data_IF_578036796887
#
_entry.id   IF_578036796887
#
_cell.length_a   1.000
_cell.length_b   1.000
_cell.length_c   1.000
_cell.angle_alpha   90.00
_cell.angle_beta   90.00
_cell.angle_gamma   90.00
#
_symmetry.space_group_name_H-M   'P 1'
#
loop_
_entity.id
_entity.type
_entity.pdbx_description
1 polymer ?
#
# COMPACT_ATOMS: atom_id res chain seq x y z
N UNK A 1 -86.67 17.97 63.96
CA UNK A 1 -86.54 16.54 63.08
C UNK A 1 -85.82 15.68 63.15
N UNK A 2 -85.91 14.78 63.27
CA UNK A 2 -84.93 13.28 63.48
C UNK A 2 -84.76 13.27 61.84
N UNK A 3 -82.92 13.14 62.38
CA UNK A 3 -82.48 12.56 60.87
C UNK A 3 -82.56 10.88 61.21
N UNK A 4 -83.01 10.40 60.31
CA UNK A 4 -83.05 8.75 59.95
C UNK A 4 -81.49 8.62 59.80
N UNK A 5 -80.53 7.89 60.45
CA UNK A 5 -79.48 6.91 60.39
C UNK A 5 -79.88 5.66 59.10
N UNK A 6 -79.94 6.20 58.40
CA UNK A 6 -79.96 4.88 57.20
C UNK A 6 -78.86 4.02 57.43
N UNK A 7 -78.91 2.78 57.20
CA UNK A 7 -77.75 1.33 57.74
C UNK A 7 -76.66 1.50 56.32
N UNK A 8 -75.87 2.89 56.53
CA UNK A 8 -74.92 2.73 55.40
C UNK A 8 -73.77 2.03 55.99
N UNK A 9 -73.65 1.25 56.54
CA UNK A 9 -72.29 0.01 57.19
C UNK A 9 -71.69 -0.59 55.73
N UNK A 10 -72.60 -1.40 54.59
CA UNK A 10 -72.13 -2.21 53.63
C UNK A 10 -71.82 -0.95 52.49
N UNK A 11 -72.06 0.08 52.05
CA UNK A 11 -71.76 0.82 50.84
C UNK A 11 -70.04 1.33 51.17
N UNK A 12 -69.99 1.72 52.40
CA UNK A 12 -68.43 1.94 52.49
C UNK A 12 -67.58 1.37 52.12
N UNK A 13 -67.82 -0.06 53.03
CA UNK A 13 -66.75 -1.09 52.55
C UNK A 13 -66.35 -2.13 51.23
N UNK A 14 -67.80 -1.42 50.35
CA UNK A 14 -67.67 -2.17 49.00
C UNK A 14 -66.57 -0.93 48.23
N UNK A 15 -66.82 0.48 48.53
CA UNK A 15 -65.93 1.63 48.23
C UNK A 15 -64.76 1.24 48.12
N UNK A 16 -64.57 1.32 49.90
CA UNK A 16 -62.81 1.19 50.50
C UNK A 16 -62.08 -0.30 49.48
N UNK A 17 -63.11 -1.29 49.30
CA UNK A 17 -62.17 -2.51 48.55
C UNK A 17 -61.81 -2.24 47.00
N UNK A 18 -63.06 -1.53 46.58
CA UNK A 18 -62.63 -0.98 44.99
C UNK A 18 -61.52 0.10 45.09
N UNK A 19 -61.31 1.10 45.88
CA UNK A 19 -60.40 1.95 46.26
C UNK A 19 -59.05 1.15 46.43
N UNK A 20 -59.09 0.27 47.87
CA UNK A 20 -57.92 -0.81 47.52
C UNK A 20 -57.68 -1.62 46.37
N UNK A 21 -58.28 -2.08 45.75
CA UNK A 21 -58.42 -2.69 44.59
C UNK A 21 -57.74 -2.03 43.48
N UNK A 22 -57.91 -0.94 42.94
CA UNK A 22 -57.04 -0.13 41.77
C UNK A 22 -55.92 0.23 42.33
N UNK A 23 -55.69 0.66 43.88
CA UNK A 23 -54.65 0.77 44.54
C UNK A 23 -53.41 -0.45 43.67
N UNK A 24 -54.17 -1.37 44.49
CA UNK A 24 -53.15 -2.57 44.36
C UNK A 24 -53.00 -3.15 42.35
N UNK A 25 -54.09 -3.03 41.95
CA UNK A 25 -53.68 -2.88 40.83
C UNK A 25 -52.34 -1.92 39.80
N UNK A 26 -53.16 -0.82 40.09
CA UNK A 26 -51.46 0.32 39.88
C UNK A 26 -50.44 -0.05 40.32
N UNK A 27 -50.45 -0.73 41.89
CA UNK A 27 -49.32 -0.91 42.02
C UNK A 27 -48.02 -2.21 41.62
N UNK A 28 -49.17 -3.26 41.04
CA UNK A 28 -48.71 -4.38 40.34
C UNK A 28 -48.10 -4.12 39.01
N UNK A 29 -48.84 -2.79 38.19
CA UNK A 29 -48.42 -2.52 37.08
C UNK A 29 -47.19 -1.68 36.99
N UNK A 30 -46.95 -1.38 37.89
CA UNK A 30 -45.48 -0.16 38.10
C UNK A 30 -44.68 -1.22 38.19
N UNK A 31 -44.69 -2.56 39.50
CA UNK A 31 -43.81 -3.44 39.73
C UNK A 31 -43.55 -3.88 38.41
N UNK A 32 -44.49 -4.32 37.40
CA UNK A 32 -43.98 -5.06 36.08
C UNK A 32 -43.57 -4.39 35.12
N UNK A 33 -43.53 -3.10 35.08
CA UNK A 33 -42.90 -2.57 34.37
C UNK A 33 -41.23 -1.51 34.80
N UNK A 34 -41.18 -1.54 36.11
CA UNK A 34 -39.55 -1.90 36.83
C UNK A 34 -38.73 -2.88 36.29
N UNK A 35 -39.73 -4.08 36.69
CA UNK A 35 -39.21 -5.39 36.46
C UNK A 35 -38.81 -5.43 35.00
N UNK A 36 -38.87 -5.05 34.02
CA UNK A 36 -39.04 -4.95 31.83
C UNK A 36 -37.79 -4.47 32.31
N UNK A 37 -37.63 -3.18 32.62
CA UNK A 37 -36.73 -1.96 32.82
C UNK A 37 -35.20 -2.87 33.38
N UNK A 38 -35.32 -3.13 33.83
CA UNK A 38 -34.42 -3.56 34.94
C UNK A 38 -33.36 -5.27 34.06
N UNK A 39 -34.01 -5.48 33.64
CA UNK A 39 -34.23 -6.70 32.30
C UNK A 39 -33.68 -6.13 31.34
N UNK A 40 -34.05 -5.15 30.78
CA UNK A 40 -33.28 -4.05 29.52
C UNK A 40 -32.33 -3.95 30.08
N UNK A 41 -32.23 -3.21 30.65
CA UNK A 41 -30.35 -2.46 31.48
C UNK A 41 -29.59 -3.72 31.61
N UNK A 42 -30.22 -4.84 32.16
CA UNK A 42 -29.05 -5.96 32.54
C UNK A 42 -28.61 -6.27 31.12
N UNK A 43 -29.22 -6.77 29.98
CA UNK A 43 -29.60 -7.30 28.47
C UNK A 43 -28.08 -6.03 28.39
N UNK A 44 -28.84 -4.53 28.39
CA UNK A 44 -27.95 -3.60 27.60
C UNK A 44 -26.39 -3.47 28.13
N UNK A 45 -26.45 -3.93 29.15
CA UNK A 45 -24.64 -4.05 29.91
C UNK A 45 -24.10 -5.07 29.47
N UNK A 46 -24.56 -6.52 29.22
CA UNK A 46 -23.97 -7.33 29.00
C UNK A 46 -23.81 -7.44 27.49
N UNK A 47 -24.69 -6.40 26.49
CA UNK A 47 -24.37 -6.39 25.25
C UNK A 47 -23.03 -5.88 25.32
N UNK A 48 -23.00 -4.49 26.13
CA UNK A 48 -21.92 -3.60 26.09
C UNK A 48 -20.79 -4.25 26.73
N UNK A 49 -20.68 -4.85 27.98
CA UNK A 49 -19.20 -5.61 28.34
C UNK A 49 -18.48 -6.13 27.14
N UNK A 50 -19.99 -7.34 26.81
CA UNK A 50 -19.02 -8.06 25.53
C UNK A 50 -18.62 -7.66 24.62
N UNK A 51 -18.88 -6.49 23.83
CA UNK A 51 -18.56 -5.43 23.21
C UNK A 51 -17.05 -4.79 23.47
N UNK A 52 -17.02 -4.31 24.45
CA UNK A 52 -15.86 -3.83 25.11
C UNK A 52 -14.56 -4.61 24.82
N UNK A 53 -15.35 -6.15 25.71
CA UNK A 53 -14.28 -7.58 25.63
C UNK A 53 -13.76 -7.63 24.39
N UNK A 54 -14.36 -7.68 23.01
CA UNK A 54 -13.91 -7.78 21.85
C UNK A 54 -13.28 -6.64 21.79
N UNK A 55 -13.30 -5.76 21.75
CA UNK A 55 -12.35 -4.32 21.73
C UNK A 55 -11.22 -4.51 22.35
N UNK A 56 -11.07 -4.40 23.54
CA UNK A 56 -9.97 -5.57 23.89
C UNK A 56 -9.21 -6.14 23.36
N UNK A 57 -9.90 -7.46 23.07
CA UNK A 57 -9.44 -8.00 21.90
C UNK A 57 -8.47 -7.83 20.96
N UNK A 58 -9.38 -6.34 20.29
CA UNK A 58 -8.70 -5.85 18.89
C UNK A 58 -7.46 -5.10 19.16
N UNK A 59 -7.91 -4.08 20.24
CA UNK A 59 -6.69 -3.33 20.81
C UNK A 59 -5.04 -4.26 21.38
N UNK A 60 -5.25 -5.47 21.68
CA UNK A 60 -4.48 -6.37 21.93
C UNK A 60 -3.63 -7.22 20.32
N UNK A 61 -4.41 -7.12 19.57
CA UNK A 61 -4.22 -7.57 18.10
C UNK A 61 -3.18 -6.70 17.93
N UNK A 62 -3.42 -5.32 17.94
CA UNK A 62 -3.26 -4.52 16.81
C UNK A 62 -1.68 -4.25 17.39
N UNK A 63 -1.63 -3.92 18.95
CA UNK A 63 -0.13 -4.19 20.00
C UNK A 63 0.67 -5.29 19.28
N UNK A 64 -0.12 -6.39 19.21
CA UNK A 64 0.87 -7.56 18.82
C UNK A 64 2.01 -7.75 17.82
N UNK A 65 0.61 -7.10 16.72
CA UNK A 65 1.72 -6.69 15.46
C UNK A 65 2.77 -5.78 15.40
N UNK A 66 2.44 -4.64 15.95
CA UNK A 66 2.73 -3.37 15.96
C UNK A 66 4.76 -3.67 16.95
N UNK A 67 4.31 -4.51 18.11
CA UNK A 67 5.41 -5.15 19.06
C UNK A 67 6.55 -6.02 17.96
N UNK A 68 5.86 -6.75 16.85
CA UNK A 68 6.88 -7.14 16.06
C UNK A 68 7.97 -6.69 15.10
N UNK A 69 7.30 -5.04 15.05
CA UNK A 69 8.33 -4.14 14.30
C UNK A 69 8.03 -3.99 12.75
N UNK A 70 8.73 -3.36 11.77
CA UNK A 70 8.43 -3.79 10.51
C UNK A 70 8.73 -4.63 9.38
N UNK A 71 9.59 -5.30 9.83
CA UNK A 71 10.38 -7.09 9.61
C UNK A 71 9.58 -8.33 10.17
N UNK A 72 8.64 -7.98 11.27
CA UNK A 72 8.12 -8.97 12.35
C UNK A 72 7.41 -9.56 10.79
N UNK A 73 8.07 -11.05 10.83
CA UNK A 73 7.09 -11.93 9.74
C UNK A 73 6.49 -13.11 10.64
N UNK A 74 6.55 -13.18 11.68
CA UNK A 74 6.06 -13.90 12.72
C UNK A 74 4.53 -14.28 12.49
N UNK A 75 3.76 -12.90 12.85
CA UNK A 75 2.13 -12.84 12.49
C UNK A 75 1.44 -13.32 10.94
N UNK A 76 2.70 -12.94 10.36
CA UNK A 76 2.33 -13.45 9.07
C UNK A 76 2.50 -14.93 7.96
N UNK A 77 3.21 -15.28 8.84
CA UNK A 77 3.66 -17.31 8.43
C UNK A 77 2.81 -17.84 8.12
N UNK A 78 1.97 -17.78 9.20
CA UNK A 78 1.30 -19.05 9.13
C UNK A 78 -0.23 -18.39 10.12
N UNK A 79 -1.34 -19.91 9.84
CA UNK A 79 -2.24 -19.07 11.13
C UNK A 79 -2.13 -19.67 12.71
N UNK A 80 -1.00 -20.62 12.65
CA UNK A 80 -0.70 -21.49 13.68
C UNK A 80 0.37 -19.87 14.62
N UNK A 81 1.00 -19.28 13.49
CA UNK A 81 2.06 -18.41 14.31
C UNK A 81 0.78 -17.07 14.36
N UNK A 82 0.46 -16.97 14.26
CA UNK A 82 -0.48 -15.43 14.29
C UNK A 82 -1.31 -16.28 15.61
N UNK A 83 -1.91 -17.22 15.78
CA UNK A 83 -2.70 -17.55 16.90
C UNK A 83 -2.18 -17.78 18.21
N UNK A 84 -0.43 -17.91 18.22
CA UNK A 84 0.60 -18.10 18.84
C UNK A 84 1.04 -16.53 19.39
N UNK A 85 0.91 -15.67 18.70
CA UNK A 85 1.65 -14.28 18.83
C UNK A 85 0.33 -13.95 19.95
N UNK A 86 -1.17 -13.43 19.29
CA UNK A 86 -2.22 -13.32 20.03
C UNK A 86 -2.53 -14.09 20.97
N UNK A 87 -2.04 -15.53 20.92
CA UNK A 87 -2.38 -16.00 22.43
C UNK A 87 -4.26 -16.66 22.40
N UNK A 88 -3.27 -18.12 22.28
CA UNK A 88 -4.98 -19.00 22.14
C UNK A 88 -5.57 -19.17 23.58
N UNK A 89 -6.85 -18.61 23.55
CA UNK A 89 -7.57 -18.99 24.85
C UNK A 89 -8.27 -17.73 25.29
N UNK A 90 -8.63 -18.06 26.89
CA UNK A 90 -9.80 -16.57 26.92
C UNK A 90 -8.66 -15.82 27.68
N UNK A 91 -8.97 -14.50 26.87
CA UNK A 91 -8.67 -13.34 27.92
C UNK A 91 -9.61 -12.08 28.98
N UNK A 92 -9.66 -12.36 29.89
CA UNK A 92 -10.37 -11.90 30.68
C UNK A 92 -10.22 -10.01 30.83
N UNK A 93 -11.21 -9.18 30.78
CA UNK A 93 -10.88 -7.94 30.64
C UNK A 93 -11.73 -7.26 32.56
N UNK A 94 -10.79 -6.47 33.14
CA UNK A 94 -11.35 -6.06 34.07
C UNK A 94 -10.88 -7.05 35.33
N UNK A 95 -10.16 -6.77 36.30
CA UNK A 95 -9.77 -7.88 37.61
C UNK A 95 -10.26 -7.10 38.95
N UNK A 96 -11.55 -7.31 39.35
CA UNK A 96 -11.35 -7.47 40.68
C UNK A 96 -12.81 -8.55 41.45
N UNK A 97 -13.31 -9.25 40.86
CA UNK A 97 -14.12 -10.54 41.22
C UNK A 97 -14.66 -10.98 40.60
N UNK A 98 -14.31 -11.79 40.09
CA UNK A 98 -14.46 -13.72 39.48
C UNK A 98 -14.34 -13.24 38.18
N UNK A 99 -14.61 -14.47 37.08
CA UNK A 99 -14.30 -14.11 35.81
C UNK A 99 -15.16 -13.15 34.96
N UNK A 100 -14.86 -11.98 34.82
CA UNK A 100 -15.66 -10.51 33.98
C UNK A 100 -15.62 -11.10 32.49
N UNK A 101 -15.80 -10.02 32.08
CA UNK A 101 -16.00 -10.35 30.26
C UNK A 101 -14.64 -10.41 29.79
N UNK A 102 -14.87 -11.52 29.01
CA UNK A 102 -13.18 -11.67 28.02
C UNK A 102 -13.40 -12.12 26.47
N UNK A 103 -12.63 -12.03 25.76
CA UNK A 103 -12.45 -12.29 24.92
C UNK A 103 -11.73 -13.33 24.48
N UNK A 104 -11.97 -13.93 23.38
CA UNK A 104 -11.43 -14.80 22.38
C UNK A 104 -10.91 -14.82 21.59
N UNK A 105 -10.17 -15.77 20.66
CA UNK A 105 -9.65 -15.82 19.18
C UNK A 105 -11.17 -16.82 18.65
N UNK A 106 -11.37 -16.51 17.67
CA UNK A 106 -12.23 -17.76 16.71
C UNK A 106 -11.56 -18.11 15.68
N UNK A 107 -12.09 -19.69 15.42
CA UNK A 107 -11.21 -20.45 14.85
C UNK A 107 -11.82 -19.91 13.55
N UNK A 108 -12.24 -19.30 13.21
CA UNK A 108 -12.57 -18.64 11.49
C UNK A 108 -11.23 -17.85 11.40
N UNK A 109 -10.76 -17.16 12.21
CA UNK A 109 -9.11 -16.56 12.01
C UNK A 109 -8.64 -17.38 10.83
N UNK A 110 -8.20 -16.39 9.80
CA UNK A 110 -7.61 -17.44 8.88
C UNK A 110 -6.40 -16.25 7.72
N UNK A 111 -5.17 -16.36 7.42
CA UNK A 111 -4.51 -16.16 6.63
C UNK A 111 -5.08 -15.88 5.11
N UNK A 112 -5.20 -14.74 4.33
CA UNK A 112 -5.33 -15.45 3.15
C UNK A 112 -4.35 -15.10 2.01
N UNK A 113 -3.04 -14.37 2.17
CA UNK A 113 -2.01 -14.09 1.12
C UNK A 113 -0.85 -14.21 1.89
N UNK A 114 -0.66 -14.37 2.81
CA UNK A 114 0.52 -13.41 3.64
C UNK A 114 0.82 -12.32 3.45
N UNK A 115 0.09 -11.71 3.15
CA UNK A 115 0.10 -9.93 3.43
C UNK A 115 -1.61 -9.75 3.51
N UNK A 116 -2.64 -10.53 3.80
CA UNK A 116 -3.45 -9.92 4.07
C UNK A 116 -4.42 -11.21 5.06
N UNK A 117 -4.77 -11.21 6.47
CA UNK A 117 -5.33 -11.73 7.72
C UNK A 117 -6.68 -11.10 8.00
N UNK A 118 -7.33 -12.13 8.58
CA UNK A 118 -8.72 -11.56 8.39
C UNK A 118 -8.82 -12.60 10.48
N UNK A 119 -8.76 -11.19 11.73
CA UNK A 119 -8.71 -12.00 12.67
C UNK A 119 -10.23 -11.74 13.34
N UNK A 120 -10.96 -12.71 13.64
CA UNK A 120 -12.09 -12.68 14.30
C UNK A 120 -12.06 -12.91 15.83
N UNK A 121 -12.36 -11.72 16.14
CA UNK A 121 -12.45 -11.61 17.98
C UNK A 121 -14.12 -12.13 18.48
N UNK A 122 -14.36 -12.69 19.40
CA UNK A 122 -15.26 -12.74 20.10
C UNK A 122 -14.97 -12.50 21.60
N UNK A 123 -16.04 -11.45 22.46
CA UNK A 123 -16.28 -11.11 23.16
C UNK A 123 -17.33 -11.37 24.19
N UNK A 124 -17.28 -11.90 25.51
CA UNK A 124 -18.35 -12.21 25.79
C UNK A 124 -18.46 -11.80 27.11
N UNK A 125 -19.79 -11.84 27.97
CA UNK A 125 -19.91 -11.05 29.30
C UNK A 125 -19.67 -11.76 30.11
N UNK A 126 -19.69 -12.94 30.39
CA UNK A 126 -19.66 -14.29 31.52
C UNK A 126 -18.74 -15.36 31.10
N UNK A 127 -18.51 -16.09 31.67
CA UNK A 127 -18.55 -17.74 31.06
C UNK A 127 -19.97 -18.64 31.45
N UNK A 128 -20.70 -17.41 31.67
CA UNK A 128 -22.27 -18.34 31.13
C UNK A 128 -22.63 -18.74 29.50
N UNK A 129 -23.39 -19.90 29.61
CA UNK A 129 -23.80 -20.60 28.00
C UNK A 129 -24.90 -19.19 27.74
N UNK A 130 -25.41 -18.81 28.45
CA UNK A 130 -26.30 -17.46 27.84
C UNK A 130 -25.74 -16.04 28.03
N UNK A 131 -24.23 -16.06 28.08
CA UNK A 131 -24.16 -14.48 28.13
C UNK A 131 -24.14 -14.02 26.65
N UNK A 132 -23.95 -12.37 27.07
CA UNK A 132 -24.64 -12.05 25.41
C UNK A 132 -22.75 -12.07 25.23
N UNK A 133 -22.52 -12.16 23.52
CA UNK A 133 -21.56 -12.50 22.82
C UNK A 133 -21.45 -11.02 21.52
N UNK A 134 -20.46 -10.75 20.76
CA UNK A 134 -20.26 -10.13 20.46
C UNK A 134 -19.15 -10.01 19.31
N UNK A 135 -18.54 -10.15 18.07
CA UNK A 135 -17.78 -10.86 17.59
C UNK A 135 -17.56 -9.66 16.57
N UNK A 136 -15.99 -8.91 16.61
CA UNK A 136 -15.23 -8.23 15.78
C UNK A 136 -14.62 -9.06 15.01
N UNK A 137 -14.67 -8.58 13.78
CA UNK A 137 -13.78 -9.04 12.20
C UNK A 137 -13.01 -7.72 12.08
N UNK A 138 -11.35 -8.21 12.28
CA UNK A 138 -10.32 -7.11 12.17
C UNK A 138 -9.58 -7.87 10.58
N UNK A 139 -9.59 -6.78 9.62
CA UNK A 139 -9.23 -7.30 8.32
C UNK A 139 -7.50 -6.32 8.49
N UNK A 140 -6.64 -6.76 8.63
CA UNK A 140 -5.38 -6.49 8.20
C UNK A 140 -4.89 -7.24 7.51
N UNK A 141 -3.98 -5.71 6.18
CA UNK A 141 -3.32 -6.24 4.98
C UNK A 141 -1.85 -5.45 5.80
N UNK A 142 -1.25 -6.03 5.15
CA UNK A 142 0.77 -5.28 5.04
C UNK A 142 1.05 -5.53 3.73
N UNK A 143 1.66 -4.18 3.21
CA UNK A 143 2.33 -4.11 1.86
C UNK A 143 3.48 -3.81 1.84
N UNK A 144 4.35 -4.37 1.29
CA UNK A 144 5.83 -3.86 1.03
C UNK A 144 5.80 -3.38 -0.49
N UNK A 145 6.83 -2.11 -0.28
CA UNK A 145 6.67 -1.28 -2.20
C UNK A 145 7.50 -1.99 -2.26
N UNK A 146 7.00 -2.12 -3.81
CA UNK A 146 8.33 -3.30 -4.58
C UNK A 146 9.60 -2.76 -4.76
N UNK A 147 10.36 -3.73 -4.79
CA UNK A 147 11.97 -3.26 -5.03
C UNK A 147 12.37 -3.52 -5.98
N UNK A 148 13.09 -2.83 -7.06
CA UNK A 148 13.72 -2.60 -8.47
C UNK A 148 14.94 -3.85 -8.06
N UNK A 149 14.96 -5.35 -8.34
CA UNK A 149 16.17 -6.00 -7.96
C UNK A 149 17.31 -5.52 -9.44
N UNK A 150 17.61 -4.22 -10.43
CA UNK A 150 17.93 -4.01 -11.42
C UNK A 150 18.33 -2.75 -11.47
N UNK A 151 19.03 -2.07 -12.37
CA UNK A 151 19.28 -0.83 -12.81
C UNK A 151 18.13 -0.10 -13.44
N UNK A 152 17.78 -1.44 -14.26
CA UNK A 152 16.60 -1.39 -15.37
C UNK A 152 15.66 -3.03 -14.98
N UNK A 153 14.20 -2.35 -14.45
CA UNK A 153 13.45 -3.56 -14.56
C UNK A 153 12.55 -3.22 -15.27
N UNK A 154 12.09 -4.20 -16.43
CA UNK A 154 10.72 -4.27 -17.58
C UNK A 154 9.60 -5.50 -17.24
N UNK A 155 8.40 -5.01 -16.86
CA UNK A 155 7.65 -5.74 -16.13
C UNK A 155 6.26 -6.11 -17.29
N UNK A 156 5.74 -6.93 -17.54
CA UNK A 156 4.83 -7.28 -18.31
C UNK A 156 4.72 -8.60 -19.08
N UNK A 157 3.76 -8.67 -20.04
CA UNK A 157 4.10 -9.62 -21.03
C UNK A 157 5.10 -9.00 -22.44
N UNK A 158 4.93 -7.97 -22.74
CA UNK A 158 5.37 -7.39 -23.47
C UNK A 158 6.99 -7.45 -23.33
N UNK A 159 7.32 -7.67 -22.27
CA UNK A 159 8.98 -7.15 -21.76
C UNK A 159 9.96 -8.70 -22.40
N UNK A 160 10.83 -8.10 -23.44
CA UNK A 160 11.06 -8.81 -24.41
C UNK A 160 12.65 -7.96 -24.62
N UNK A 161 13.59 -8.99 -24.87
CA UNK A 161 14.89 -8.00 -25.30
C UNK A 161 14.93 -7.64 -26.35
N UNK A 162 14.54 -7.80 -27.45
CA UNK A 162 14.52 -7.36 -28.72
C UNK A 162 13.72 -5.63 -28.46
N UNK A 163 12.49 -5.69 -27.51
CA UNK A 163 12.44 -4.63 -27.23
C UNK A 163 13.47 -3.18 -26.15
N UNK A 164 13.89 -3.71 -24.91
CA UNK A 164 14.58 -3.14 -23.95
C UNK A 164 16.06 -2.82 -24.82
N UNK A 165 16.99 -3.47 -25.48
CA UNK A 165 17.81 -4.09 -26.10
C UNK A 165 17.76 -3.33 -27.96
N UNK A 166 17.03 -2.26 -28.15
CA UNK A 166 16.81 -2.10 -29.66
C UNK A 166 17.95 -1.85 -30.47
N UNK A 167 18.27 -2.62 -31.41
CA UNK A 167 19.66 -2.89 -31.99
C UNK A 167 19.77 -1.63 -33.20
N UNK A 168 19.89 -0.72 -32.46
CA UNK A 168 20.07 0.74 -33.46
C UNK A 168 21.34 1.73 -33.36
N UNK A 169 22.42 1.66 -34.48
CA UNK A 169 23.52 2.19 -34.38
C UNK A 169 23.60 3.09 -33.85
N UNK A 170 24.52 3.21 -32.91
CA UNK A 170 24.87 4.94 -32.63
C UNK A 170 24.69 5.37 -31.60
N UNK A 171 23.67 5.30 -30.38
CA UNK A 171 22.99 6.20 -29.61
C UNK A 171 22.73 4.99 -28.63
N UNK A 172 23.00 4.33 -27.75
CA UNK A 172 22.81 3.24 -26.72
C UNK A 172 21.91 3.87 -25.42
N UNK A 173 21.15 2.66 -24.96
CA UNK A 173 20.76 3.07 -23.66
C UNK A 173 21.72 1.73 -22.67
N UNK A 174 22.66 2.67 -21.76
CA UNK A 174 23.41 2.29 -21.07
C UNK A 174 22.80 1.00 -20.11
N UNK A 175 23.06 0.71 -19.41
CA UNK A 175 22.40 -0.25 -18.32
C UNK A 175 23.57 -0.64 -17.44
N UNK A 176 23.74 -0.19 -16.00
CA UNK A 176 24.61 -0.57 -15.35
C UNK A 176 24.03 -0.55 -13.67
N UNK A 177 23.80 -2.17 -13.51
CA UNK A 177 23.74 -2.30 -12.31
C UNK A 177 24.43 -2.60 -11.09
N UNK A 178 25.85 -2.27 -11.41
CA UNK A 178 26.62 -2.23 -9.78
C UNK A 178 25.98 -1.13 -9.38
N UNK A 179 26.37 -0.78 -8.03
CA UNK A 179 26.24 -0.02 -6.93
C UNK A 179 26.90 1.55 -7.06
N UNK A 180 26.57 2.37 -7.65
CA UNK A 180 27.11 3.85 -7.63
C UNK A 180 26.65 4.49 -6.51
N UNK A 181 27.82 5.31 -6.54
CA UNK A 181 27.28 6.23 -5.43
C UNK A 181 27.22 8.04 -6.15
N UNK A 182 25.97 8.61 -6.41
CA UNK A 182 25.84 9.75 -7.72
C UNK A 182 26.84 10.83 -6.65
N UNK A 183 27.23 11.51 -8.10
CA UNK A 183 28.22 12.58 -7.27
C UNK A 183 26.87 13.60 -6.40
N UNK A 184 28.05 14.24 -4.91
CA UNK A 184 27.50 14.98 -4.72
C UNK A 184 27.33 16.61 -5.58
N UNK A 185 26.40 17.78 -4.99
CA UNK A 185 26.31 18.86 -5.57
C UNK A 185 27.36 19.66 -5.44
N UNK A 186 28.02 19.22 -4.70
CA UNK A 186 29.06 20.29 -4.02
C UNK A 186 30.73 19.95 -4.68
N UNK A 187 30.54 18.94 -5.82
CA UNK A 187 31.37 18.19 -6.29
C UNK A 187 31.32 18.24 -7.67
N UNK A 188 30.59 18.80 -7.89
CA UNK A 188 29.94 19.47 -9.41
C UNK A 188 30.65 20.64 -9.88
N UNK A 189 31.09 21.66 -8.52
CA UNK A 189 31.58 22.82 -9.01
C UNK A 189 32.61 23.48 -10.21
N UNK A 190 33.63 21.95 -10.49
CA UNK A 190 34.39 22.65 -11.25
C UNK A 190 34.21 21.67 -12.47
N UNK A 191 32.97 21.07 -13.11
CA UNK A 191 33.08 20.37 -14.46
C UNK A 191 33.91 19.10 -14.33
N UNK A 192 33.70 18.32 -13.55
CA UNK A 192 34.54 16.77 -13.40
C UNK A 192 33.79 16.15 -12.32
N UNK A 193 31.92 16.00 -12.34
CA UNK A 193 31.17 14.83 -11.36
C UNK A 193 31.14 13.54 -12.18
N UNK A 194 32.60 13.67 -11.40
CA UNK A 194 32.21 11.48 -11.16
C UNK A 194 31.69 11.29 -10.35
N UNK A 195 30.59 10.42 -10.61
CA UNK A 195 30.28 9.02 -10.23
C UNK A 195 31.35 7.82 -9.55
N UNK A 196 31.51 7.55 -8.81
CA UNK A 196 32.51 6.44 -8.49
C UNK A 196 31.07 4.87 -7.61
N UNK A 197 32.09 3.79 -8.03
CA UNK A 197 31.59 2.59 -7.64
C UNK A 197 31.33 2.26 -6.10
N UNK A 198 30.73 1.85 -5.36
CA UNK A 198 30.62 1.52 -4.25
C UNK A 198 31.65 0.10 -4.38
N UNK A 199 32.79 0.33 -3.96
CA UNK A 199 33.31 -1.27 -3.90
C UNK A 199 32.88 -2.42 -3.03
N UNK A 200 31.70 -2.17 -2.10
CA UNK A 200 31.33 -2.85 -1.18
C UNK A 200 30.00 -3.28 -1.36
N UNK A 201 29.30 -2.53 -2.43
CA UNK A 201 28.04 -3.09 -2.82
C UNK A 201 27.84 -4.18 -3.82
N UNK A 202 27.20 -5.41 -3.53
CA UNK A 202 26.62 -6.33 -4.43
C UNK A 202 26.25 -5.67 -5.95
N UNK A 203 27.16 -6.29 -6.68
CA UNK A 203 26.33 -5.68 -7.94
C UNK A 203 25.00 -6.65 -8.49
N UNK A 204 24.19 -5.67 -8.69
CA UNK A 204 22.49 -6.17 -8.94
C UNK A 204 22.34 -6.57 -10.52
N UNK A 205 21.57 -6.80 -10.76
CA UNK A 205 21.43 -7.11 -12.49
C UNK A 205 21.33 -5.72 -13.27
N UNK A 206 22.37 -5.67 -14.10
CA UNK A 206 21.52 -4.50 -14.73
C UNK A 206 20.81 -4.63 -15.76
N UNK A 207 19.82 -5.55 -16.13
CA UNK A 207 18.61 -5.65 -16.53
C UNK A 207 17.58 -6.55 -16.20
N UNK A 208 16.78 -6.71 -15.54
CA UNK A 208 15.59 -7.73 -15.23
C UNK A 208 14.17 -7.57 -16.56
N UNK A 209 13.69 -8.98 -16.87
CA UNK A 209 12.46 -8.61 -17.12
C UNK A 209 11.82 -9.83 -16.67
N UNK A 210 10.52 -9.32 -16.46
CA UNK A 210 9.34 -9.90 -15.83
C UNK A 210 8.55 -10.29 -16.99
N UNK A 211 8.50 -11.37 -17.57
CA UNK A 211 7.93 -11.75 -18.86
C UNK A 211 6.61 -12.49 -18.35
N UNK A 212 5.74 -12.35 -18.89
CA UNK A 212 4.44 -13.44 -18.58
C UNK A 212 4.64 -14.80 -19.50
N UNK A 213 5.46 -14.94 -20.40
CA UNK A 213 5.72 -16.02 -21.37
C UNK A 213 7.38 -16.63 -20.93
N UNK A 214 8.23 -15.85 -19.92
CA UNK A 214 9.16 -16.30 -19.19
C UNK A 214 8.85 -18.11 -18.54
N UNK A 215 9.48 -19.05 -18.48
CA UNK A 215 9.42 -19.99 -17.53
C UNK A 215 8.83 -20.08 -16.49
N UNK A 216 8.81 -20.65 -15.49
CA UNK A 216 7.72 -20.70 -14.36
C UNK A 216 9.50 -20.69 -13.39
N UNK A 217 10.65 -20.47 -13.84
CA UNK A 217 11.87 -20.36 -13.33
C UNK A 217 12.48 -18.88 -13.64
N UNK A 218 13.34 -18.36 -12.46
CA UNK A 218 14.11 -17.00 -12.89
C UNK A 218 15.28 -17.77 -13.40
N UNK A 219 15.77 -17.44 -15.03
CA UNK A 219 17.07 -17.37 -15.14
C UNK A 219 17.97 -16.22 -14.95
N UNK A 220 19.60 -16.17 -15.54
CA UNK A 220 20.28 -15.30 -15.49
C UNK A 220 21.34 -15.71 -16.59
N UNK A 221 21.48 -14.65 -17.76
CA UNK A 221 22.58 -14.62 -18.48
C UNK A 221 23.40 -13.51 -18.53
N UNK A 222 24.64 -13.93 -19.47
CA UNK A 222 25.13 -12.87 -20.09
C UNK A 222 24.83 -13.07 -21.42
N UNK A 223 24.88 -11.28 -21.93
CA UNK A 223 24.51 -10.59 -23.15
C UNK A 223 25.92 -11.04 -23.87
N UNK A 224 25.76 -11.61 -24.83
CA UNK A 224 26.72 -11.94 -25.52
C UNK A 224 26.80 -10.43 -26.57
N UNK A 225 28.21 -9.52 -27.22
CA UNK A 225 28.15 -8.57 -27.86
C UNK A 225 27.22 -7.00 -27.83
N UNK A 226 27.10 -6.99 -26.27
CA UNK A 226 26.61 -5.94 -25.36
C UNK A 226 27.83 -5.74 -24.19
N UNK A 227 28.81 -5.87 -24.76
CA UNK A 227 29.70 -5.67 -23.91
C UNK A 227 30.31 -4.31 -23.45
N UNK A 228 29.65 -3.34 -22.63
CA UNK A 228 30.16 -2.31 -22.10
C UNK A 228 28.67 -1.44 -21.74
N UNK A 229 27.70 -2.11 -22.71
CA UNK A 229 25.96 -1.63 -22.69
C UNK A 229 25.43 -2.01 -21.88
N UNK A 230 25.47 -3.46 -21.24
CA UNK A 230 24.96 -4.22 -19.76
C UNK A 230 26.02 -4.44 -19.15
N UNK A 231 26.10 -3.78 -17.94
CA UNK A 231 26.80 -3.68 -16.96
C UNK A 231 25.71 -4.42 -16.08
N UNK A 232 26.66 -5.52 -14.92
CA UNK A 232 25.74 -5.95 -13.61
C UNK A 232 26.19 -7.49 -13.61
N UNK A 233 26.05 -7.85 -12.58
CA UNK A 233 25.95 -9.93 -12.03
C UNK A 233 24.52 -10.29 -11.13
N UNK A 234 23.60 -10.85 -12.23
CA UNK A 234 23.98 -11.43 -13.96
C UNK A 234 23.79 -9.86 -14.65
N UNK A 235 24.04 -10.26 -15.44
CA UNK A 235 23.77 -8.50 -16.75
C UNK A 235 22.35 -8.86 -17.06
N UNK A 236 21.61 -9.91 -17.38
CA UNK A 236 20.30 -9.93 -17.74
C UNK A 236 19.71 -10.87 -16.54
N UNK A 237 18.83 -10.77 -16.09
CA UNK A 237 17.56 -11.61 -15.64
C UNK A 237 16.31 -11.32 -15.84
N UNK A 238 15.67 -13.04 -16.26
CA UNK A 238 14.73 -13.07 -16.75
C UNK A 238 13.77 -13.85 -15.81
N UNK A 239 12.53 -13.74 -15.59
CA UNK A 239 11.99 -13.94 -14.61
C UNK A 239 9.91 -13.85 -15.05
N UNK A 240 9.39 -14.75 -14.51
CA UNK A 240 7.82 -15.16 -14.77
C UNK A 240 7.01 -14.77 -13.31
N UNK A 241 7.76 -14.58 -12.38
CA UNK A 241 7.61 -14.30 -10.74
C UNK A 241 8.50 -13.49 -10.29
N UNK A 242 8.03 -12.50 -9.52
CA UNK A 242 8.99 -11.70 -8.55
C UNK A 242 10.37 -12.39 -7.92
N UNK A 243 11.38 -12.03 -7.63
CA UNK A 243 12.51 -12.86 -7.48
C UNK A 243 12.41 -12.94 -5.30
N UNK A 244 11.72 -12.33 -5.11
CA UNK A 244 11.76 -12.07 -3.64
C UNK A 244 10.19 -12.23 -3.93
N UNK A 245 9.76 -12.17 -2.17
CA UNK A 245 7.92 -11.71 -2.00
C UNK A 245 7.40 -10.50 -2.19
N UNK A 246 8.37 -9.70 -1.67
CA UNK A 246 9.08 -8.22 -2.09
C UNK A 246 9.13 -8.01 -3.67
N UNK A 247 9.50 -8.63 -4.54
CA UNK A 247 10.38 -8.50 -5.61
C UNK A 247 9.36 -7.79 -7.09
N UNK A 248 7.64 -7.49 -6.54
CA UNK A 248 6.52 -6.94 -7.22
C UNK A 248 6.77 -7.12 -8.57
N UNK A 249 5.30 -7.98 -8.45
CA UNK A 249 5.13 -7.92 -10.08
C UNK A 249 4.27 -7.26 -10.17
N UNK A 250 3.59 -7.16 -11.61
CA UNK A 250 2.73 -6.28 -12.42
C UNK A 250 1.59 -5.45 -11.17
N UNK A 251 1.25 -6.48 -10.52
CA UNK A 251 0.48 -6.17 -9.50
C UNK A 251 0.78 -5.11 -8.31
N UNK A 252 1.45 -5.17 -8.49
CA UNK A 252 2.32 -4.97 -6.43
C UNK A 252 3.22 -3.57 -7.64
N UNK A 253 3.18 -3.14 -8.68
CA UNK A 253 3.62 -1.76 -9.00
C UNK A 253 2.57 -0.92 -8.90
N UNK A 254 1.51 -1.40 -9.86
CA UNK A 254 -0.05 -1.61 -9.88
C UNK A 254 -0.26 -0.21 -8.61
N UNK A 255 -0.18 -1.59 -7.61
CA UNK A 255 -1.12 -0.92 -5.99
C UNK A 255 -0.08 0.28 -5.50
N UNK A 256 1.15 -0.26 -5.63
CA UNK A 256 2.32 0.99 -5.21
C UNK A 256 1.79 2.24 -5.72
N UNK A 257 2.00 2.40 -7.31
CA UNK A 257 1.67 2.95 -8.10
C UNK A 257 0.14 4.17 -7.41
N UNK A 258 -0.87 3.33 -7.19
CA UNK A 258 -2.40 3.72 -6.83
C UNK A 258 -1.88 4.51 -5.32
N UNK A 259 -1.88 3.59 -4.33
CA UNK A 259 -1.44 4.02 -3.14
C UNK A 259 -0.74 5.40 -3.18
N UNK A 260 0.51 5.85 -3.55
CA UNK A 260 1.49 6.57 -3.91
C UNK A 260 0.60 7.78 -4.23
N UNK A 261 -0.29 7.55 -5.53
CA UNK A 261 -0.60 8.67 -6.22
C UNK A 261 -2.03 9.69 -5.03
N UNK A 262 -2.58 8.01 -4.95
CA UNK A 262 -3.75 8.88 -3.98
C UNK A 262 -3.42 9.42 -2.51
N UNK A 263 -2.21 8.80 -2.26
CA UNK A 263 -1.95 9.39 -0.30
C UNK A 263 -0.95 10.73 -1.02
N UNK A 264 -0.72 10.95 -2.12
CA UNK A 264 0.58 12.19 -1.95
C UNK A 264 -0.14 13.39 -2.81
N UNK A 265 -1.44 13.80 -2.87
CA UNK A 265 -1.91 14.40 -3.97
C UNK A 265 -1.45 16.30 -3.72
N UNK A 266 -1.25 16.11 -2.32
CA UNK A 266 -0.91 17.43 -1.92
C UNK A 266 0.82 17.80 -2.40
N UNK A 267 1.44 16.73 -2.23
CA UNK A 267 2.76 16.38 -2.82
C UNK A 267 3.33 16.28 -4.26
N UNK A 268 2.62 16.18 -4.85
CA UNK A 268 2.49 15.47 -6.07
C UNK A 268 2.68 16.86 -7.00
N UNK A 269 3.91 17.17 -7.92
CA UNK A 269 4.27 17.95 -9.27
C UNK A 269 3.53 17.35 -10.35
N UNK A 270 2.23 17.56 -10.75
CA UNK A 270 1.86 16.84 -11.45
C UNK A 270 1.83 18.04 -13.14
N UNK A 271 2.44 17.61 -14.27
CA UNK A 271 2.80 18.15 -15.36
C UNK A 271 1.78 17.67 -16.76
N UNK A 272 0.97 17.85 -17.59
CA UNK A 272 -0.35 17.48 -18.09
C UNK A 272 0.58 18.56 -19.70
N UNK A 273 1.36 17.16 -20.76
CA UNK A 273 1.65 17.44 -22.12
C UNK A 273 0.55 16.62 -23.01
N UNK A 274 -0.53 18.17 -23.16
CA UNK A 274 -1.30 18.16 -23.73
C UNK A 274 -1.44 17.40 -25.19
N UNK A 275 -2.62 16.37 -25.39
CA UNK A 275 -2.63 16.12 -27.08
C UNK A 275 -1.32 16.74 -28.14
N UNK A 276 -1.44 18.06 -28.56
CA UNK A 276 -0.60 18.97 -29.34
C UNK A 276 0.59 19.40 -28.78
N UNK A 277 1.08 18.79 -27.59
CA UNK A 277 2.38 19.68 -27.69
C UNK A 277 4.12 18.97 -28.71
N UNK A 278 3.32 18.64 -29.94
CA UNK A 278 4.16 18.33 -30.96
C UNK A 278 5.26 20.02 -31.79
N UNK A 279 4.58 20.63 -31.18
CA UNK A 279 5.68 21.80 -31.42
C UNK A 279 6.64 22.11 -30.20
N UNK A 280 8.14 21.05 -30.95
CA UNK A 280 9.20 22.00 -30.61
C UNK A 280 9.13 23.73 -29.98
N UNK A 281 9.10 24.18 -29.15
CA UNK A 281 8.84 25.52 -28.54
C UNK A 281 8.31 26.32 -27.56
N UNK A 282 8.72 27.67 -27.41
CA UNK A 282 8.53 28.21 -26.28
C UNK A 282 7.58 28.21 -24.80
N UNK A 283 6.55 26.91 -25.51
CA UNK A 283 5.56 26.91 -24.32
C UNK A 283 5.58 25.28 -23.55
N UNK A 284 6.66 24.74 -24.28
CA UNK A 284 7.37 23.30 -23.81
C UNK A 284 7.38 23.79 -22.24
N UNK A 285 6.92 22.86 -21.17
CA UNK A 285 7.21 23.19 -20.03
C UNK A 285 8.76 22.84 -19.44
N UNK A 286 9.15 23.55 -19.22
CA UNK A 286 10.76 23.45 -18.73
C UNK A 286 10.95 22.34 -17.65
N UNK A 287 11.65 21.38 -18.10
CA UNK A 287 12.09 20.52 -16.75
C UNK A 287 12.62 20.49 -15.44
N UNK A 288 13.68 21.90 -15.59
CA UNK A 288 14.31 22.84 -14.75
C UNK A 288 13.15 23.28 -13.23
N UNK A 289 12.03 23.80 -14.24
CA UNK A 289 11.12 24.36 -13.22
C UNK A 289 10.31 23.61 -12.41
N UNK A 290 10.18 22.32 -13.26
CA UNK A 290 9.34 21.03 -12.69
C UNK A 290 10.34 20.19 -11.52
N UNK A 291 11.05 19.87 -11.75
CA UNK A 291 12.03 19.27 -11.29
C UNK A 291 12.70 19.69 -9.89
N UNK A 292 13.34 20.90 -10.07
CA UNK A 292 13.94 21.84 -9.07
C UNK A 292 15.31 21.55 -9.35
N UNK A 293 16.39 21.87 -8.16
CA UNK A 293 17.75 21.62 -8.21
C UNK A 293 17.73 20.47 -7.40
N UNK A 294 16.82 19.74 -6.68
CA UNK A 294 16.99 18.16 -6.50
C UNK A 294 17.46 17.85 -5.05
N UNK A 295 17.16 18.81 -4.11
CA UNK A 295 16.97 18.46 -2.55
C UNK A 295 15.97 19.42 -2.02
N UNK A 296 14.99 18.89 -1.64
CA UNK A 296 14.90 17.32 -1.06
C UNK A 296 14.08 17.17 -2.47
N UNK A 297 14.17 15.43 -2.24
CA UNK A 297 13.75 14.72 -3.44
C UNK A 297 12.23 14.63 -3.43
N UNK A 298 11.28 14.95 -4.65
CA UNK A 298 10.23 15.31 -4.71
C UNK A 298 9.15 14.05 -5.50
N UNK A 299 8.25 13.96 -5.46
CA UNK A 299 7.44 13.43 -6.54
C UNK A 299 6.48 14.10 -7.81
N UNK A 300 7.06 14.01 -8.90
CA UNK A 300 6.85 14.32 -10.03
C UNK A 300 5.96 13.34 -11.07
N UNK A 301 4.76 13.72 -11.33
CA UNK A 301 4.02 12.99 -12.77
C UNK A 301 3.88 13.90 -13.88
N UNK A 302 4.34 13.20 -14.82
CA UNK A 302 4.18 13.63 -15.98
C UNK A 302 3.44 12.99 -16.85
N UNK A 303 1.82 13.16 -17.23
CA UNK A 303 1.06 12.67 -18.31
C UNK A 303 0.82 13.15 -19.77
N UNK A 304 0.86 12.46 -20.48
CA UNK A 304 0.15 12.48 -22.12
C UNK A 304 1.41 12.31 -22.91
N UNK A 305 1.65 13.12 -24.04
CA UNK A 305 2.72 12.75 -24.99
C UNK A 305 2.72 14.05 -25.21
N UNK A 306 4.10 14.40 -25.73
CA UNK A 306 4.53 15.71 -26.44
C UNK A 306 6.34 15.92 -25.55
N UNK A 307 6.52 17.24 -25.42
CA UNK A 307 8.01 17.48 -25.40
C UNK A 307 8.36 17.96 -24.01
N UNK A 308 9.22 18.05 -23.23
CA UNK A 308 9.86 18.65 -21.87
C UNK A 308 11.51 19.49 -22.30
N UNK A 309 10.86 20.85 -22.11
CA UNK A 309 11.85 22.06 -22.20
C UNK A 309 13.40 21.30 -21.19
N UNK A 310 14.53 21.63 -21.90
CA UNK A 310 16.09 21.34 -20.61
C UNK A 310 16.33 22.67 -21.69
N UNK A 311 16.71 23.51 -20.13
CA UNK A 311 17.78 24.69 -19.83
C UNK A 311 18.69 24.23 -18.99
N UNK A 312 20.15 23.61 -20.02
CA UNK A 312 21.51 23.79 -19.35
C UNK A 312 21.42 22.23 -18.73
N UNK A 313 21.92 22.44 -17.72
CA UNK A 313 22.14 21.41 -16.84
C UNK A 313 20.94 21.04 -15.45
N UNK A 314 20.15 19.89 -15.52
CA UNK A 314 18.91 20.03 -14.88
C UNK A 314 19.14 18.67 -14.11
N UNK A 315 19.15 18.95 -12.36
CA UNK A 315 19.39 17.45 -11.52
C UNK A 315 18.19 17.57 -10.82
N UNK A 316 17.50 16.44 -10.24
CA UNK A 316 16.54 15.90 -10.07
C UNK A 316 16.36 15.16 -9.05
N UNK A 317 16.05 14.94 -7.74
CA UNK A 317 16.04 13.55 -7.28
C UNK A 317 14.28 12.95 -6.95
N UNK A 318 13.91 12.46 -6.37
CA UNK A 318 12.95 12.18 -6.05
C UNK A 318 12.36 10.69 -6.26
N UNK A 319 10.82 10.14 -7.15
CA UNK A 319 10.71 9.72 -7.69
C UNK A 319 9.57 10.17 -9.04
N UNK A 320 10.34 9.63 -10.07
CA UNK A 320 9.36 10.41 -11.12
C UNK A 320 8.44 9.32 -11.91
N UNK A 321 7.12 9.99 -12.09
CA UNK A 321 6.16 8.86 -12.89
C UNK A 321 6.01 9.08 -14.36
N UNK A 322 6.17 8.70 -15.40
CA UNK A 322 5.95 8.87 -16.87
C UNK A 322 5.04 8.02 -17.17
N UNK A 323 3.19 8.32 -17.28
CA UNK A 323 2.45 8.12 -17.77
C UNK A 323 1.57 8.75 -18.90
N UNK A 324 1.85 7.18 -19.95
CA UNK A 324 0.80 7.78 -21.44
C UNK A 324 -0.23 7.97 -21.35
N UNK A 325 -1.08 8.56 -22.06
CA UNK A 325 -2.66 8.26 -22.67
C UNK A 325 -3.23 7.16 -22.96
N UNK A 326 -3.96 6.66 -22.47
CA UNK A 326 -4.81 5.18 -23.70
C UNK A 326 -4.93 5.57 -25.00
N UNK A 327 -4.11 5.28 -25.81
CA UNK A 327 -4.66 5.70 -27.72
C UNK A 327 -5.42 4.32 -27.97
N UNK A 328 -7.02 4.39 -27.96
CA UNK A 328 -7.34 3.35 -28.38
C UNK A 328 -7.24 3.46 -29.92
N UNK A 329 -6.14 4.24 -30.69
CA UNK A 329 -5.39 3.44 -32.33
C UNK A 329 -3.80 2.92 -31.91
N UNK A 330 -3.64 2.35 -30.49
CA UNK A 330 -2.19 1.71 -30.47
C UNK A 330 -1.13 2.54 -30.66
N UNK A 331 -1.33 3.99 -31.06
CA UNK A 331 -0.08 4.62 -31.48
C UNK A 331 0.68 4.77 -30.18
N UNK A 332 2.50 5.26 -30.78
CA UNK A 332 3.44 4.94 -29.74
C UNK A 332 3.23 6.39 -29.19
N UNK A 333 3.74 6.47 -28.18
CA UNK A 333 3.27 7.51 -26.99
C UNK A 333 4.69 8.06 -26.83
N UNK A 334 5.22 9.31 -27.03
CA UNK A 334 6.68 9.31 -27.07
C UNK A 334 6.78 10.91 -26.00
N UNK A 335 7.62 10.83 -24.81
CA UNK A 335 8.18 11.75 -24.55
C UNK A 335 8.89 12.71 -24.71
N UNK A 336 9.60 13.71 -25.26
CA UNK A 336 10.90 14.07 -26.17
C UNK A 336 11.70 14.99 -25.29
N UNK A 337 12.33 14.77 -24.66
CA UNK A 337 13.77 15.95 -24.06
C UNK A 337 14.08 17.15 -25.15
N UNK A 338 14.06 17.84 -25.00
CA UNK A 338 14.22 19.35 -26.10
C UNK A 338 14.93 20.19 -24.78
N UNK A 339 15.92 21.47 -25.67
CA UNK A 339 16.45 21.12 -26.95
C UNK A 339 18.37 20.20 -26.87
N UNK A 340 18.51 20.56 -27.17
CA UNK A 340 20.49 19.43 -27.92
C UNK A 340 21.28 19.59 -27.33
N UNK A 341 21.48 20.31 -26.09
CA UNK A 341 22.27 20.89 -25.17
C UNK A 341 22.33 20.95 -23.88
N UNK A 342 21.57 20.17 -23.54
CA UNK A 342 20.99 19.78 -21.74
C UNK A 342 21.62 18.69 -21.32
N UNK A 343 21.97 18.61 -20.44
CA UNK A 343 22.23 17.65 -19.34
C UNK A 343 20.92 17.34 -18.96
N UNK A 344 20.31 16.11 -18.01
CA UNK A 344 19.21 15.66 -17.14
C UNK A 344 20.05 14.55 -16.53
N UNK A 345 20.12 14.89 -15.17
CA UNK A 345 20.68 14.45 -13.94
C UNK A 345 19.58 13.60 -13.17
N UNK A 346 18.89 12.37 -12.72
CA UNK A 346 18.01 12.18 -12.06
C UNK A 346 18.57 11.21 -10.76
N UNK A 347 18.30 11.43 -9.50
CA UNK A 347 18.58 10.42 -8.69
C UNK A 347 17.39 9.77 -7.77
N UNK A 348 16.72 8.63 -7.90
CA UNK A 348 15.68 7.94 -7.29
C UNK A 348 15.32 6.91 -7.66
N UNK A 349 14.27 6.96 -8.42
CA UNK A 349 13.21 5.97 -9.17
C UNK A 349 12.26 6.81 -10.00
N UNK A 350 12.66 6.15 -11.44
CA UNK A 350 11.84 6.64 -12.46
C UNK A 350 11.19 5.05 -13.01
N UNK A 351 9.82 5.81 -13.17
CA UNK A 351 8.63 4.92 -13.62
C UNK A 351 7.51 5.13 -14.76
N UNK A 352 8.37 4.36 -15.88
CA UNK A 352 7.00 4.87 -17.11
C UNK A 352 5.93 3.41 -17.14
N UNK A 353 4.79 4.13 -17.36
CA UNK A 353 3.97 3.10 -17.42
C UNK A 353 3.06 3.69 -18.59
N UNK A 354 2.01 2.81 -19.13
CA UNK A 354 1.19 2.80 -20.28
C UNK A 354 1.63 3.10 -21.52
N UNK A 355 2.77 2.46 -21.48
CA UNK A 355 4.19 2.24 -22.84
C UNK A 355 3.87 3.45 -23.29
N UNK A 356 4.60 4.56 -22.38
CA UNK A 356 5.28 5.86 -22.84
C UNK A 356 6.50 5.25 -22.93
N UNK A 357 7.43 6.29 -24.17
CA UNK A 357 8.96 6.46 -24.40
C UNK A 357 8.98 7.45 -23.78
N UNK A 358 10.38 7.70 -23.06
CA UNK A 358 11.06 8.59 -23.09
C UNK A 358 12.71 8.49 -23.90
N UNK A 359 12.31 9.65 -25.01
CA UNK A 359 13.26 10.25 -26.15
C UNK A 359 14.50 11.17 -25.08
N UNK A 360 15.42 10.53 -25.64
CA UNK A 360 16.70 11.59 -25.29
C UNK A 360 17.70 11.67 -26.47
N UNK A 361 17.21 11.52 -27.66
CA UNK A 361 17.68 11.84 -29.03
C UNK A 361 18.27 13.17 -28.73
N UNK A 362 17.78 13.81 -28.06
CA UNK A 362 18.54 15.48 -28.00
C UNK A 362 19.20 16.17 -26.63
N UNK A 363 19.22 15.10 -25.39
CA UNK A 363 19.87 15.24 -24.55
C UNK A 363 20.46 14.23 -23.88
N UNK A 364 21.35 14.19 -23.69
CA UNK A 364 22.03 13.29 -22.01
C UNK A 364 21.57 13.27 -20.61
N UNK A 365 20.87 12.19 -20.88
CA UNK A 365 20.04 11.61 -19.43
C UNK A 365 20.97 10.51 -18.56
N UNK A 366 21.35 11.19 -17.52
CA UNK A 366 22.03 9.99 -16.62
C UNK A 366 20.81 10.04 -15.36
N UNK A 367 20.98 8.83 -14.73
CA UNK A 367 19.60 8.45 -14.14
C UNK A 367 20.67 7.72 -12.79
N UNK A 368 20.40 8.17 -11.65
CA UNK A 368 21.29 6.77 -10.61
C UNK A 368 20.04 6.54 -9.46
N UNK A 369 19.85 5.11 -9.28
CA UNK A 369 19.03 4.86 -8.70
C UNK A 369 18.02 3.49 -9.30
N UNK A 370 16.68 3.59 -9.81
CA UNK A 370 16.27 2.27 -11.01
C UNK A 370 15.65 2.80 -11.89
N UNK A 371 15.51 2.22 -12.69
CA UNK A 371 14.07 2.65 -13.97
C UNK A 371 13.04 1.51 -13.81
N UNK A 372 11.86 1.65 -13.71
CA UNK A 372 10.86 0.55 -13.88
C UNK A 372 10.34 0.58 -14.86
N UNK A 373 9.60 -0.50 -16.04
CA UNK A 373 9.09 0.14 -17.01
C UNK A 373 7.72 -1.15 -17.05
N UNK A 374 6.88 -0.76 -16.84
CA UNK A 374 5.21 -1.30 -17.04
C UNK A 374 4.71 -1.23 -18.61
N UNK A 375 4.88 -2.48 -19.15
CA UNK A 375 4.55 -2.28 -20.74
C UNK A 375 2.92 -3.26 -20.12
N UNK A 376 1.81 -2.66 -20.76
CA UNK A 376 0.23 -3.38 -20.69
C UNK A 376 0.39 -4.68 -21.78
N UNK A 377 -0.46 -5.34 -21.84
CA UNK A 377 -1.21 -6.13 -22.23
C UNK A 377 -1.28 -5.59 -23.94
N UNK A 378 -1.54 -4.64 -24.87
CA UNK A 378 -2.04 -4.18 -25.27
C UNK A 378 -0.57 -4.49 -26.89
N UNK A 379 -0.96 -5.29 -27.53
CA UNK A 379 0.24 -5.27 -28.77
C UNK A 379 0.14 -4.25 -29.82
N UNK A 380 0.81 -2.93 -28.96
CA UNK A 380 1.10 -1.64 -30.05
C UNK A 380 2.06 -0.50 -29.39
N UNK A 381 2.16 -0.37 -27.80
CA UNK A 381 2.43 0.58 -27.91
C UNK A 381 4.13 0.67 -27.38
N UNK A 382 5.30 0.59 -27.88
CA UNK A 382 6.55 0.47 -27.12
C UNK A 382 6.54 1.30 -26.35
N UNK A 383 7.75 0.54 -24.41
CA UNK A 383 7.60 1.53 -24.13
C UNK A 383 9.17 1.77 -23.37
N UNK A 384 9.38 2.46 -22.95
CA UNK A 384 11.27 2.72 -22.19
C UNK A 384 11.58 3.66 -22.69
N UNK A 385 13.26 3.39 -22.93
CA UNK A 385 13.84 4.54 -23.16
C UNK A 385 14.69 4.50 -24.46
N UNK A 386 14.66 5.95 -25.15
CA UNK A 386 15.37 5.57 -26.47
C UNK A 386 16.59 6.98 -26.17
N UNK A 387 17.29 6.65 -27.10
CA UNK A 387 18.56 8.24 -27.06
C UNK A 387 19.62 7.62 -26.40
N UNK A 388 19.94 9.20 -25.84
CA UNK A 388 21.32 8.69 -24.85
C UNK A 388 20.77 8.70 -23.72
N UNK A 389 20.68 7.65 -22.70
CA UNK A 389 20.31 7.52 -21.30
C UNK A 389 21.56 6.43 -21.22
N UNK A 390 22.26 6.60 -19.92
CA UNK A 390 23.02 6.37 -19.07
C UNK A 390 22.27 6.18 -17.55
N UNK A 391 21.78 4.82 -17.60
CA UNK A 391 20.88 3.92 -15.82
C UNK A 391 22.34 3.26 -15.14
N UNK A 392 22.29 4.40 -13.93
CA UNK A 392 23.29 3.68 -12.97
C UNK A 392 22.79 3.18 -11.45
N UNK A 393 22.79 1.90 -11.34
CA UNK A 393 22.26 1.95 -10.18
C UNK A 393 22.60 2.29 -8.97
N UNK A 394 21.57 2.55 -7.94
CA UNK A 394 22.33 3.40 -7.15
C UNK A 394 21.51 3.17 -5.98
N UNK A 395 22.05 2.38 -4.84
CA UNK A 395 20.79 2.07 -3.36
C UNK A 395 20.76 3.25 -2.58
N UNK A 396 22.37 4.03 -2.75
CA UNK A 396 22.31 5.60 -1.84
C UNK A 396 20.88 6.64 -2.31
N UNK A 397 20.71 6.70 -3.60
CA UNK A 397 19.67 7.26 -4.35
C UNK A 397 18.50 6.64 -3.68
N UNK A 398 18.11 5.27 -3.52
CA UNK A 398 17.34 4.33 -3.32
C UNK A 398 16.71 4.76 -1.50
N UNK A 399 17.79 4.66 -0.89
CA UNK A 399 17.88 5.10 0.37
C UNK A 399 16.99 6.44 0.61
N UNK A 400 17.47 7.43 -0.03
CA UNK A 400 16.92 8.81 0.25
C UNK A 400 15.46 8.79 -0.11
N UNK A 401 14.89 8.33 -1.09
CA UNK A 401 13.70 8.12 -0.94
C UNK A 401 12.55 7.50 0.50
N UNK A 402 13.30 6.54 0.88
CA UNK A 402 12.95 6.01 1.89
C UNK A 402 12.69 6.47 3.26
N UNK A 403 13.93 7.98 3.02
CA UNK A 403 14.02 8.50 4.60
C UNK A 403 13.09 9.99 4.39
N UNK A 404 12.39 10.20 3.13
CA UNK A 404 11.46 10.99 2.80
C UNK A 404 10.05 10.30 2.87
N UNK A 405 10.30 8.96 2.79
CA UNK A 405 9.05 8.33 2.88
C UNK A 405 7.85 8.74 1.36
N UNK A 406 8.57 8.45 0.23
CA UNK A 406 8.39 8.22 -0.97
C UNK A 406 8.20 6.86 -1.37
N UNK A 407 9.05 5.97 -1.10
CA UNK A 407 9.61 5.01 -1.24
C UNK A 407 10.38 4.17 0.07
N UNK A 408 9.43 2.56 -0.17
CA UNK A 408 10.19 1.79 1.53
C UNK A 408 9.85 0.43 1.20
N UNK A 409 10.79 -0.29 0.34
CA UNK A 409 10.66 -1.71 -0.03
C UNK A 409 10.68 -2.52 1.49
N UNK A 410 10.98 -2.27 2.85
CA UNK A 410 12.16 -2.71 3.79
C UNK A 410 10.52 -2.58 4.84
N UNK A 411 10.02 -1.55 4.92
CA UNK A 411 8.76 -1.08 5.80
C UNK A 411 7.35 -1.47 5.37
N UNK A 412 6.76 -2.33 5.67
CA UNK A 412 5.72 -2.36 5.04
C UNK A 412 4.83 -1.35 5.54
N UNK A 413 3.93 -1.24 4.50
CA UNK A 413 2.21 -0.34 4.86
C UNK A 413 1.12 -0.88 5.73
N UNK A 414 0.78 -0.92 6.84
CA UNK A 414 -0.38 -1.37 7.22
C UNK A 414 -1.72 -0.70 7.17
N UNK A 415 -2.91 -1.41 6.67
CA UNK A 415 -4.11 -1.63 6.73
C UNK A 415 -4.82 -1.60 7.40
N UNK A 416 -5.91 -1.25 8.41
CA UNK A 416 -6.56 -2.18 9.60
C UNK A 416 -7.98 -1.36 9.18
N UNK A 417 -8.66 -2.24 8.98
CA UNK A 417 -10.19 -2.20 8.58
C UNK A 417 -11.04 -3.56 9.80
N UNK A 418 -12.46 -2.80 10.64
CA UNK A 418 -12.75 -3.49 11.68
C UNK A 418 -14.23 -3.56 11.16
N UNK A 419 -15.49 -4.72 11.78
CA UNK A 419 -16.32 -4.13 11.83
C UNK A 419 -16.82 -5.32 12.64
N UNK A 420 -18.41 -5.22 12.63
CA UNK A 420 -18.91 -6.11 13.49
C UNK A 420 -19.53 -7.21 13.30
N UNK A 421 -19.40 -8.59 12.94
CA UNK A 421 -20.40 -9.80 12.91
C UNK A 421 -21.62 -9.70 13.31
N UNK A 422 -22.69 -9.47 12.83
CA UNK A 422 -24.05 -8.90 13.45
C UNK A 422 -24.41 -10.87 13.24
N UNK A 423 -24.10 -11.22 12.71
CA UNK A 423 -24.76 -12.59 12.23
C UNK A 423 -23.60 -13.94 13.16
N UNK A 424 -24.00 -14.50 14.47
CA UNK A 424 -22.75 -15.45 14.91
C UNK A 424 -23.59 -16.70 14.98
N UNK A 425 -24.77 -16.73 14.29
CA UNK A 425 -25.80 -18.08 14.18
C UNK A 425 -25.07 -19.16 13.24
N UNK A 426 -23.75 -18.86 12.38
CA UNK A 426 -23.20 -19.27 11.23
C UNK A 426 -22.19 -20.47 12.13
N UNK A 427 -21.87 -20.17 12.76
CA UNK A 427 -20.77 -20.70 13.53
C UNK A 427 -20.96 -21.95 14.40
N UNK A 428 -22.29 -22.46 14.98
CA UNK A 428 -22.44 -23.59 15.32
C UNK A 428 -22.59 -24.61 14.27
N UNK A 429 -23.09 -24.90 13.07
CA UNK A 429 -23.41 -25.51 11.74
C UNK A 429 -22.23 -25.84 10.91
N UNK A 430 -20.87 -25.74 11.16
CA UNK A 430 -20.03 -26.31 10.56
C UNK A 430 -18.87 -27.52 11.35
#
# INVERSE_FOLDING_TARGET
MPISLVRERGAVLVVSLVLLALATLVGVSGISTALIQERIAGNHKQITDAFMAAESGLGSVVNAIADQGPSGMGFWNSKEDMVQLIGAGRHYVGGVDGPGAYWELDESASMIDGHQAEVVLIGRSSDSAIAAQRALVLQVSRWFDPSPDSAYTCIGASCTLGRVLPSQRGRTVHYDGRDWTPPGQAECESGDCQAHIHQEGGSGAGLHLMSQTAPDQSASYSLFGADGEVIGSPQLRISSLPSSPDGGGVRSWQQYLQTLLAGSADRIIQVDLGVNAGAEGADSPMLGEIIGTGEPPGLYHITGSGSLGLSGDVHGAGVLIISGDSSSDGSQQTVNLFPSNGSFTFEGLVILRDGVILNAEQADVSIYGAVVVMLGEHQGTGGGLAGNVDIRYSSKALNLLSEHRLWNPVQPDFNWAWKEKMDLYALLNE
#
